data_IF_732050656713
#
_entry.id   IF_732050656713
#
_cell.length_a   1.000
_cell.length_b   1.000
_cell.length_c   1.000
_cell.angle_alpha   90.00
_cell.angle_beta   90.00
_cell.angle_gamma   90.00
#
_symmetry.space_group_name_H-M   'P 1'
#
loop_
_entity.id
_entity.type
_entity.pdbx_description
1 polymer ?
#
# COMPACT_ATOMS: atom_id res chain seq x y z
N UNK A 1 -4.83 6.31 15.55
CA UNK A 1 -3.37 6.44 15.90
C UNK A 1 -2.47 5.93 14.73
N UNK A 2 -1.34 6.41 14.47
CA UNK A 2 -0.38 6.06 13.24
C UNK A 2 0.32 4.67 13.97
N UNK A 3 -0.22 3.63 12.76
CA UNK A 3 0.58 2.36 13.02
C UNK A 3 1.57 2.58 11.99
N UNK A 4 2.46 3.24 12.12
CA UNK A 4 3.77 3.37 11.39
C UNK A 4 4.02 1.81 11.46
N UNK A 5 4.09 0.80 10.48
CA UNK A 5 4.38 -1.10 10.40
C UNK A 5 4.76 -1.18 9.26
N UNK A 6 6.45 -1.14 9.40
CA UNK A 6 6.70 -1.98 7.91
C UNK A 6 6.15 -3.18 7.78
N UNK A 7 5.50 -3.20 6.52
CA UNK A 7 4.43 -4.15 5.62
C UNK A 7 5.66 -5.58 5.07
N UNK A 8 6.51 -4.84 4.22
CA UNK A 8 7.67 -5.29 3.32
C UNK A 8 8.74 -4.54 3.41
N UNK A 9 10.30 -5.38 3.24
CA UNK A 9 11.19 -4.91 2.95
C UNK A 9 12.09 -6.07 2.38
N UNK A 10 12.81 -5.09 1.18
CA UNK A 10 13.95 -5.83 0.62
C UNK A 10 15.05 -5.37 0.97
N UNK A 11 16.14 -5.49 -0.37
CA UNK A 11 17.13 -4.61 -0.52
C UNK A 11 16.60 -3.77 -1.53
N UNK A 12 15.91 -3.91 -2.37
CA UNK A 12 15.01 -2.44 -3.33
C UNK A 12 14.38 -1.20 -2.77
N UNK A 13 13.48 -2.02 -2.14
CA UNK A 13 12.28 -1.43 -1.61
C UNK A 13 11.89 -1.61 -0.15
N UNK A 14 10.91 -0.43 0.34
CA UNK A 14 10.42 -1.07 1.59
C UNK A 14 9.06 0.06 1.29
N UNK A 15 8.08 -1.19 2.15
CA UNK A 15 6.69 -0.94 2.06
C UNK A 15 6.03 -0.62 3.53
N UNK A 16 5.28 0.51 4.24
CA UNK A 16 5.34 0.56 5.56
C UNK A 16 3.63 1.08 5.39
N UNK A 17 3.29 0.05 6.23
CA UNK A 17 1.55 1.10 6.77
C UNK A 17 1.94 2.47 7.49
N UNK A 18 1.49 3.26 6.79
CA UNK A 18 1.49 4.50 7.51
C UNK A 18 0.58 5.04 8.40
N UNK A 19 -0.71 5.19 8.15
CA UNK A 19 -1.66 5.21 9.04
C UNK A 19 -2.61 4.21 8.34
N UNK A 20 -4.09 4.37 9.44
CA UNK A 20 -5.45 3.98 9.05
C UNK A 20 -6.34 5.23 9.12
N UNK A 21 -7.45 5.10 8.10
CA UNK A 21 -8.40 6.09 8.75
C UNK A 21 -9.66 5.03 8.51
N UNK A 22 -10.73 5.52 9.35
CA UNK A 22 -11.56 4.58 9.73
C UNK A 22 -13.00 5.28 9.67
N UNK A 23 -14.05 4.65 8.85
CA UNK A 23 -15.57 4.86 8.63
C UNK A 23 -16.50 3.98 8.97
N UNK A 24 -17.97 4.42 9.13
CA UNK A 24 -18.81 3.15 9.24
C UNK A 24 -18.89 2.79 7.72
N UNK A 25 -18.26 2.96 6.97
CA UNK A 25 -18.67 2.05 6.01
C UNK A 25 -17.51 1.10 5.22
N UNK A 26 -16.61 1.74 5.64
CA UNK A 26 -15.07 0.91 5.55
C UNK A 26 -13.67 1.38 5.95
N UNK A 27 -12.48 1.26 5.32
CA UNK A 27 -11.36 1.90 6.31
C UNK A 27 -10.86 2.30 5.08
N UNK A 28 -9.62 4.02 5.47
CA UNK A 28 -8.84 3.95 4.09
C UNK A 28 -7.48 3.29 5.07
N UNK A 29 -6.60 2.75 4.08
CA UNK A 29 -4.99 2.44 4.00
C UNK A 29 -4.03 3.35 3.23
N UNK A 30 -3.18 3.94 4.18
CA UNK A 30 -2.11 4.90 3.48
C UNK A 30 -0.65 4.51 3.62
N UNK A 31 -0.24 4.12 2.30
CA UNK A 31 1.17 3.26 2.38
C UNK A 31 1.75 3.93 1.86
N UNK A 32 3.16 4.20 2.60
CA UNK A 32 4.32 5.18 2.02
C UNK A 32 5.31 3.76 1.61
N UNK A 33 5.65 4.32 -0.22
CA UNK A 33 6.27 3.11 -0.94
C UNK A 33 7.90 4.17 -0.75
N UNK A 34 8.96 3.45 -0.94
CA UNK A 34 10.43 3.86 -1.02
C UNK A 34 11.10 2.99 -1.51
N UNK A 35 11.69 2.99 -2.73
CA UNK A 35 12.36 2.59 -3.87
C UNK A 35 13.75 3.27 -3.95
N UNK A 36 15.11 2.54 -4.10
CA UNK A 36 16.02 2.57 -4.66
C UNK A 36 15.96 1.77 -5.83
N UNK A 37 16.79 2.51 -6.76
CA UNK A 37 17.56 1.88 -7.91
C UNK A 37 18.34 0.93 -8.09
N UNK A 38 19.30 0.90 -7.18
CA UNK A 38 20.33 -0.20 -7.25
C UNK A 38 21.20 -0.57 -8.79
N UNK A 39 21.45 -1.56 -9.27
CA UNK A 39 22.14 -1.49 -10.30
C UNK A 39 21.23 -1.71 -11.66
N UNK A 40 20.21 -1.04 -11.75
CA UNK A 40 19.27 -1.25 -13.01
C UNK A 40 19.85 -0.21 -13.44
N UNK A 41 19.41 -0.39 -15.18
CA UNK A 41 19.77 0.12 -16.07
C UNK A 41 18.64 1.38 -16.13
N UNK A 42 18.81 2.47 -17.08
CA UNK A 42 18.19 3.86 -16.98
C UNK A 42 16.74 3.03 -17.72
N UNK A 43 16.16 2.29 -18.55
CA UNK A 43 15.37 1.49 -18.79
C UNK A 43 14.64 1.28 -18.32
N UNK A 44 15.25 0.30 -17.37
CA UNK A 44 14.78 -0.77 -15.93
C UNK A 44 13.87 0.06 -15.22
N UNK A 45 14.82 1.20 -15.06
CA UNK A 45 14.31 2.49 -13.77
C UNK A 45 13.11 3.15 -14.33
N UNK A 46 12.88 3.81 -15.51
CA UNK A 46 12.11 4.35 -16.44
C UNK A 46 10.69 3.64 -16.08
N UNK A 47 11.17 1.91 -16.66
CA UNK A 47 9.96 1.21 -16.22
C UNK A 47 9.20 1.07 -15.31
N UNK A 48 10.29 1.03 -14.16
CA UNK A 48 9.43 1.28 -12.44
C UNK A 48 8.74 2.34 -11.84
N UNK A 49 9.39 3.41 -12.56
CA UNK A 49 8.67 5.18 -12.72
C UNK A 49 7.28 5.22 -12.81
N UNK A 50 7.08 4.13 -14.42
CA UNK A 50 6.01 4.55 -14.88
C UNK A 50 4.82 3.60 -14.52
N UNK A 51 5.34 2.66 -13.88
CA UNK A 51 4.40 1.71 -13.13
C UNK A 51 3.58 2.20 -12.07
N UNK A 52 4.87 2.77 -10.93
CA UNK A 52 4.13 3.78 -10.32
C UNK A 52 3.73 4.88 -9.74
N UNK A 53 4.36 5.34 -10.98
CA UNK A 53 2.81 6.99 -11.28
C UNK A 53 2.04 6.24 -11.99
N UNK A 54 1.49 5.02 -12.00
CA UNK A 54 -0.05 4.66 -12.40
C UNK A 54 -0.62 5.02 -13.93
N UNK A 55 1.11 5.07 -14.91
CA UNK A 55 0.59 5.14 -16.14
C UNK A 55 -0.34 3.83 -17.28
N UNK A 56 0.36 2.79 -16.51
CA UNK A 56 0.15 1.72 -17.20
C UNK A 56 0.25 0.43 -17.12
N UNK A 57 -0.72 -0.88 -17.13
CA UNK A 57 -0.35 -2.23 -16.31
C UNK A 57 1.31 -2.85 -17.06
N UNK A 58 2.38 -2.70 -15.78
CA UNK A 58 3.60 -3.41 -16.51
C UNK A 58 3.01 -5.12 -16.79
N UNK A 59 3.96 -5.64 -17.04
CA UNK A 59 4.05 -7.06 -16.35
C UNK A 59 3.62 -7.60 -15.36
N UNK A 60 3.22 -8.68 -15.14
CA UNK A 60 2.27 -8.82 -14.02
C UNK A 60 3.15 -8.68 -12.34
N UNK A 61 4.60 -9.46 -12.91
CA UNK A 61 5.94 -9.74 -11.81
C UNK A 61 6.40 -7.81 -11.57
N UNK A 62 6.13 -6.63 -12.55
CA UNK A 62 6.57 -5.65 -12.47
C UNK A 62 5.49 -4.73 -11.33
N UNK A 63 4.23 -5.30 -11.50
CA UNK A 63 2.90 -4.24 -10.58
C UNK A 63 3.40 -4.57 -9.08
N UNK A 64 3.29 -3.70 -8.41
CA UNK A 64 3.14 -3.65 -6.95
C UNK A 64 1.46 -4.01 -6.64
N UNK A 65 1.10 -5.24 -6.00
CA UNK A 65 0.19 -5.95 -5.65
C UNK A 65 -0.34 -5.89 -4.33
N UNK A 66 -1.48 -5.73 -3.90
CA UNK A 66 -2.31 -5.70 -2.17
C UNK A 66 -3.53 -6.60 -2.47
N UNK A 67 -3.24 -7.07 -1.49
CA UNK A 67 -4.38 -8.24 -1.02
C UNK A 67 -4.96 -8.21 0.42
N UNK A 68 -6.19 -8.56 0.16
CA UNK A 68 -6.65 -9.04 2.20
C UNK A 68 -7.78 -10.02 1.62
N UNK A 69 -7.46 -11.42 2.93
CA UNK A 69 -8.19 -12.18 2.39
C UNK A 69 -9.87 -12.15 2.85
N UNK A 70 -9.96 -10.81 3.19
CA UNK A 70 -11.28 -10.50 4.18
C UNK A 70 -11.70 -9.30 3.58
N UNK A 71 -12.71 -9.09 2.68
CA UNK A 71 -13.57 -7.27 2.16
C UNK A 71 -12.66 -7.50 1.07
N UNK A 72 -13.40 -5.99 0.06
CA UNK A 72 -12.69 -5.77 -0.71
C UNK A 72 -11.85 -4.49 -0.70
N UNK A 73 -10.99 -4.61 -1.39
CA UNK A 73 -9.64 -3.84 -1.84
C UNK A 73 -9.52 -2.57 -2.80
N UNK A 74 -9.83 -1.38 -2.78
CA UNK A 74 -9.46 -0.46 -4.13
C UNK A 74 -8.79 0.15 -3.73
N UNK A 75 -7.74 0.44 -4.75
CA UNK A 75 -6.99 1.43 -4.78
C UNK A 75 -7.77 3.10 -5.01
N UNK A 76 -7.75 3.85 -4.42
CA UNK A 76 -8.13 4.85 -4.77
C UNK A 76 -7.23 5.87 -5.43
N UNK A 77 -6.33 5.94 -5.29
CA UNK A 77 -5.04 6.50 -5.65
C UNK A 77 -3.84 6.44 -5.27
N UNK A 78 -2.70 7.60 -5.58
CA UNK A 78 -1.70 7.69 -4.98
C UNK A 78 -0.87 8.76 -5.48
N UNK A 79 0.32 9.54 -4.55
CA UNK A 79 1.17 10.35 -5.35
C UNK A 79 2.20 10.04 -5.07
N UNK A 80 2.93 10.49 -6.46
CA UNK A 80 4.92 9.93 -6.75
C UNK A 80 5.66 10.79 -6.34
N UNK A 81 6.56 10.92 -6.41
CA UNK A 81 8.31 11.37 -6.30
C UNK A 81 9.11 10.78 -6.48
N UNK A 82 10.24 10.66 -7.73
CA UNK A 82 11.10 9.95 -8.42
C UNK A 82 11.76 10.92 -8.90
N UNK A 83 13.74 10.52 -8.86
CA UNK A 83 14.83 10.56 -9.54
C UNK A 83 15.45 9.59 -9.74
N UNK A 84 16.64 9.92 -10.69
CA UNK A 84 17.59 8.86 -11.13
C UNK A 84 18.15 7.98 -10.15
N UNK A 85 17.75 8.24 -9.02
CA UNK A 85 18.38 6.83 -7.41
C UNK A 85 17.22 6.09 -6.88
N UNK A 86 16.20 7.45 -6.82
CA UNK A 86 15.29 6.84 -5.79
C UNK A 86 13.90 7.05 -6.24
N UNK A 87 12.41 6.77 -5.98
CA UNK A 87 11.62 6.85 -6.13
C UNK A 87 10.88 6.96 -4.28
N UNK A 88 10.07 7.59 -4.22
CA UNK A 88 9.40 7.59 -3.03
C UNK A 88 7.65 8.12 -3.49
N UNK A 89 6.60 7.64 -2.85
CA UNK A 89 5.36 7.83 -3.42
C UNK A 89 4.84 7.16 -2.23
N UNK A 90 2.98 7.27 -2.34
CA UNK A 90 1.88 6.90 -1.63
C UNK A 90 0.98 6.09 -2.29
N UNK A 91 0.23 4.90 -1.54
CA UNK A 91 -0.83 4.84 -2.09
C UNK A 91 -2.31 4.56 -0.83
N UNK A 92 -3.10 5.03 -1.83
CA UNK A 92 -3.83 4.83 -0.56
C UNK A 92 -5.18 3.87 -0.79
N UNK A 93 -5.66 3.17 0.04
CA UNK A 93 -6.79 1.91 -0.19
C UNK A 93 -7.75 1.98 0.42
N UNK A 94 -9.00 1.60 -0.10
CA UNK A 94 -10.33 1.37 0.78
C UNK A 94 -10.30 -0.14 0.72
N UNK A 95 -10.25 -0.26 1.81
CA UNK A 95 -11.45 -1.67 2.48
C UNK A 95 -12.66 -1.65 2.68
N UNK A 96 -13.26 -2.09 2.06
CA UNK A 96 -15.15 -2.65 2.65
C UNK A 96 -15.14 -4.02 2.53
N UNK A 97 -16.45 -4.12 3.31
CA UNK A 97 -16.52 -3.40 4.61
C UNK A 97 -16.15 -3.15 5.34
N UNK A 98 -16.01 -2.42 6.36
CA UNK A 98 -15.27 -1.87 8.16
C UNK A 98 -14.95 -3.50 8.42
N UNK A 99 -13.69 -3.65 8.41
CA UNK A 99 -13.16 -4.90 9.51
C UNK A 99 -13.56 -5.10 10.91
N UNK A 100 -14.41 -6.15 11.22
CA UNK A 100 -15.02 -5.92 12.74
C UNK A 100 -14.14 -7.15 13.69
N UNK A 101 -12.84 -7.88 12.53
CA UNK A 101 -12.34 -8.49 13.27
C UNK A 101 -10.77 -8.77 12.66
N UNK A 102 -9.82 -9.28 13.34
CA UNK A 102 -8.47 -9.55 12.69
C UNK A 102 -8.74 -10.10 11.42
N UNK A 103 -7.73 -9.68 10.45
CA UNK A 103 -7.54 -10.04 8.70
C UNK A 103 -6.28 -10.16 8.35
N UNK A 104 -6.02 -10.68 7.32
CA UNK A 104 -4.54 -10.69 6.41
C UNK A 104 -4.74 -9.42 5.21
N UNK A 105 -3.79 -8.47 5.65
CA UNK A 105 -3.18 -7.38 4.39
C UNK A 105 -1.28 -8.15 4.29
N UNK A 106 -1.92 -8.84 2.50
CA UNK A 106 -0.63 -8.88 1.95
C UNK A 106 0.00 -8.32 0.57
N UNK A 107 0.97 -7.73 0.82
CA UNK A 107 2.21 -7.10 -0.05
C UNK A 107 2.82 -8.28 -0.82
N UNK A 108 2.93 -7.66 -2.26
CA UNK A 108 3.60 -8.73 -2.98
C UNK A 108 4.32 -7.73 -4.24
N UNK A 109 5.63 -7.53 -4.60
CA UNK A 109 6.04 -7.23 -5.83
C UNK A 109 7.50 -8.09 -6.47
N UNK A 110 7.79 -8.55 -6.71
CA UNK A 110 8.81 -9.39 -7.44
C UNK A 110 10.29 -8.80 -7.73
N UNK A 111 9.42 -8.12 -9.05
CA UNK A 111 10.94 -7.05 -10.01
C UNK A 111 11.33 -6.05 -8.42
N UNK A 112 11.01 -6.03 -7.36
CA UNK A 112 11.78 -5.50 -6.24
C UNK A 112 12.19 -6.33 -5.34
N UNK A 113 12.38 -7.74 -5.52
CA UNK A 113 12.40 -8.54 -5.02
C UNK A 113 11.45 -8.92 -2.98
N UNK A 114 10.37 -7.89 -3.09
CA UNK A 114 9.16 -9.01 -2.50
C UNK A 114 8.32 -9.79 -2.83
N UNK A 115 8.64 -10.83 -2.12
CA UNK A 115 8.10 -12.21 -1.87
C UNK A 115 6.43 -11.74 -1.44
N UNK A 116 5.53 -12.60 -1.82
CA UNK A 116 4.16 -12.31 -0.94
C UNK A 116 4.38 -12.61 0.30
N UNK A 117 4.39 -11.07 0.83
CA UNK A 117 4.53 -11.16 2.73
C UNK A 117 2.94 -10.67 3.07
N UNK A 118 2.47 -11.27 4.40
CA UNK A 118 1.63 -11.40 5.01
C UNK A 118 1.68 -10.97 6.42
N UNK A 119 1.11 -9.24 6.50
CA UNK A 119 0.69 -9.07 8.26
C UNK A 119 -0.57 -9.01 8.27
N UNK A 120 -0.57 -9.38 10.43
CA UNK A 120 -2.00 -9.95 9.94
C UNK A 120 -2.63 -7.82 11.14
N UNK A 121 -3.59 -7.59 10.78
CA UNK A 121 -4.17 -6.76 10.96
C UNK A 121 -5.28 -6.96 12.02
N UNK A 122 -5.48 -5.92 13.33
CA UNK A 122 -6.25 -5.93 14.17
C UNK A 122 -7.80 -4.83 13.84
N UNK A 123 -8.83 -5.56 13.10
CA UNK A 123 -9.73 -5.15 12.47
C UNK A 123 -10.75 -4.41 13.83
N UNK A 124 -10.78 -4.86 15.23
CA UNK A 124 -11.13 -4.10 16.03
C UNK A 124 -10.90 -3.16 16.53
N UNK A 125 -9.51 -3.40 16.49
CA UNK A 125 -8.91 -1.71 16.71
C UNK A 125 -9.43 -0.25 15.59
N UNK A 126 -9.85 -0.91 14.24
CA UNK A 126 -10.16 -0.21 13.61
C UNK A 126 -11.26 0.19 13.40
N UNK A 127 -12.48 -1.20 13.91
CA UNK A 127 -13.86 -0.69 14.22
C UNK A 127 -14.02 0.11 15.15
N UNK A 128 -13.34 0.07 16.55
CA UNK A 128 -13.44 1.25 17.49
C UNK A 128 -12.98 2.66 17.00
N UNK A 129 -12.31 2.71 16.29
CA UNK A 129 -11.99 3.68 15.81
C UNK A 129 -13.15 4.36 15.03
N UNK A 130 -13.68 3.81 13.90
CA UNK A 130 -14.92 3.96 13.33
C UNK A 130 -15.73 5.17 14.40
N UNK A 131 -15.57 4.40 15.42
CA UNK A 131 -17.06 4.96 16.24
C UNK A 131 -17.04 6.84 16.16
N UNK A 132 -15.93 6.91 16.24
CA UNK A 132 -15.38 8.31 17.12
C UNK A 132 -15.59 8.70 14.87
N UNK A 133 -15.56 8.75 14.33
CA UNK A 133 -15.49 9.10 12.94
C UNK A 133 -16.87 10.11 12.86
N UNK A 134 -16.47 11.46 12.55
CA UNK A 134 -17.24 12.52 12.41
C UNK A 134 -17.86 12.25 10.35
N UNK A 135 -18.77 12.07 10.14
CA UNK A 135 -18.84 12.67 8.45
C UNK A 135 -18.52 13.44 7.92
N UNK A 136 -17.74 13.21 7.13
CA UNK A 136 -17.03 14.74 7.04
C UNK A 136 -17.84 15.26 5.80
N UNK A 137 -19.34 15.04 5.50
CA UNK A 137 -20.41 15.24 5.21
C UNK A 137 -21.74 15.72 6.01
N UNK A 138 -22.38 16.69 6.41
CA UNK A 138 -23.33 16.29 7.78
C UNK A 138 -24.85 15.69 6.39
#
# INVERSE_FOLDING_TARGET
>A
MPIARFVARSELAVIALQHVVAYPAGCSLTLHLAVRRGSWDDSTWAGIDMVLAGGLPGPADASLQFRVDRGSLVELGGGASSNDRSYRGERQLWLAPLPSEAFEFAVEWRKVGIERTTIRLDGRVIAEAAKGAEPFWP
#
